data_IF_784629368187
#
_entry.id   IF_784629368187
#
_cell.length_a   1.000
_cell.length_b   1.000
_cell.length_c   1.000
_cell.angle_alpha   90.00
_cell.angle_beta   90.00
_cell.angle_gamma   90.00
#
_symmetry.space_group_name_H-M   'P 1'
#
loop_
_entity.id
_entity.type
_entity.pdbx_description
1 polymer ?
#
# COMPACT_ATOMS: atom_id res chain seq x y z
N UNK A 1 -33.05 -1.76 72.94
CA UNK A 1 -31.71 -1.50 73.07
C UNK A 1 -30.94 -2.93 72.35
N UNK A 2 -30.55 -2.58 71.36
CA UNK A 2 -28.90 -2.93 70.61
C UNK A 2 -29.22 -2.52 69.14
N UNK A 3 -28.20 -2.28 68.28
CA UNK A 3 -27.78 -1.14 67.57
C UNK A 3 -27.17 -2.37 66.84
N UNK A 4 -27.76 -2.64 65.56
CA UNK A 4 -26.35 -3.21 64.33
C UNK A 4 -26.39 -2.34 63.79
N UNK A 5 -24.86 -1.57 63.76
CA UNK A 5 -23.99 -1.06 62.67
C UNK A 5 -23.72 -1.87 61.79
N UNK A 6 -23.51 -2.07 60.70
CA UNK A 6 -22.43 -2.46 59.78
C UNK A 6 -21.07 -2.37 59.61
N UNK A 7 -20.53 -3.23 59.91
CA UNK A 7 -18.85 -3.37 59.61
C UNK A 7 -18.79 -3.04 57.90
N UNK A 8 -18.01 -1.40 57.53
CA UNK A 8 -16.94 -1.06 56.50
C UNK A 8 -15.88 -2.22 56.74
N UNK A 9 -15.23 -2.84 55.97
CA UNK A 9 -14.10 -2.85 55.46
C UNK A 9 -13.63 -3.20 54.06
N UNK A 10 -13.36 -2.19 53.30
CA UNK A 10 -12.62 -1.66 51.65
C UNK A 10 -11.76 -2.97 51.16
N UNK A 11 -12.03 -3.07 50.45
CA UNK A 11 -10.67 -4.08 49.70
C UNK A 11 -11.38 -3.52 48.14
N UNK A 12 -10.24 -2.14 47.87
CA UNK A 12 -10.38 -1.78 46.45
C UNK A 12 -9.28 -2.31 45.91
N UNK A 13 -9.54 -3.15 44.87
CA UNK A 13 -8.41 -3.72 43.95
C UNK A 13 -9.25 -3.00 42.94
N UNK A 14 -8.20 -2.11 42.34
CA UNK A 14 -8.82 -1.43 41.26
C UNK A 14 -7.76 -1.53 40.43
N UNK A 15 -8.52 -2.25 39.10
CA UNK A 15 -7.36 -2.71 38.07
C UNK A 15 -6.05 -1.41 37.39
N UNK A 16 -4.65 -2.18 37.84
CA UNK A 16 -3.79 -1.40 37.50
C UNK A 16 -3.96 -0.87 36.08
N UNK A 17 -3.57 0.81 35.78
CA UNK A 17 -3.98 1.15 34.58
C UNK A 17 -2.76 0.97 33.50
N UNK A 18 -3.35 0.31 33.09
CA UNK A 18 -2.32 -0.21 31.41
C UNK A 18 -2.82 1.00 30.80
N UNK A 19 -1.63 1.72 30.42
CA UNK A 19 -1.61 3.22 29.84
C UNK A 19 -1.76 2.52 28.27
N UNK A 20 -3.08 2.41 27.92
CA UNK A 20 -3.32 2.11 26.67
C UNK A 20 -3.05 3.67 26.14
N UNK A 21 -2.38 3.35 25.08
CA UNK A 21 -1.87 4.26 23.85
C UNK A 21 -2.99 4.36 23.10
N UNK A 22 -3.90 5.85 24.00
CA UNK A 22 -5.25 5.93 22.96
C UNK A 22 -4.49 7.00 22.16
N UNK A 23 -4.09 6.97 20.55
CA UNK A 23 -4.08 7.37 19.86
C UNK A 23 -5.20 7.96 19.43
N UNK A 24 -5.96 9.37 19.23
CA UNK A 24 -6.90 9.66 19.63
C UNK A 24 -7.74 9.19 18.03
N UNK A 25 -9.03 8.84 18.09
CA UNK A 25 -10.01 8.38 16.84
C UNK A 25 -9.46 8.97 15.95
N UNK A 26 -9.81 8.42 14.79
CA UNK A 26 -9.56 9.46 12.86
C UNK A 26 -10.13 9.84 12.88
N UNK A 27 -10.14 11.46 12.51
CA UNK A 27 -10.60 12.36 12.33
C UNK A 27 -11.88 12.83 11.45
N UNK A 28 -12.12 11.74 10.82
CA UNK A 28 -13.04 11.12 10.28
C UNK A 28 -13.79 9.99 10.26
N UNK A 29 -15.22 9.64 11.14
CA UNK A 29 -15.15 8.25 11.07
C UNK A 29 -15.58 7.30 9.82
N UNK A 30 -15.07 6.26 9.54
CA UNK A 30 -14.88 5.09 8.47
C UNK A 30 -16.26 4.95 8.04
N UNK A 31 -15.93 5.33 7.04
CA UNK A 31 -17.12 5.23 5.56
C UNK A 31 -18.04 6.46 5.57
N UNK A 32 -17.41 7.38 6.37
CA UNK A 32 -18.23 9.05 6.26
C UNK A 32 -17.77 9.27 4.90
N UNK A 33 -18.90 9.99 4.55
CA UNK A 33 -18.67 10.74 3.11
C UNK A 33 -17.09 11.46 2.94
N UNK A 34 -17.23 12.54 4.38
CA UNK A 34 -15.88 13.26 4.63
C UNK A 34 -14.43 12.47 4.61
N UNK A 35 -14.55 11.50 5.27
CA UNK A 35 -13.65 10.42 5.34
C UNK A 35 -13.32 9.78 3.33
N UNK A 36 -14.60 9.41 2.67
CA UNK A 36 -14.45 8.91 1.30
C UNK A 36 -14.14 9.82 0.34
N UNK A 37 -14.18 11.52 0.57
CA UNK A 37 -14.02 12.42 -0.55
C UNK A 37 -12.65 12.64 0.20
N UNK A 38 -11.72 12.97 1.08
CA UNK A 38 -10.47 12.89 1.57
C UNK A 38 -9.79 11.80 0.86
N UNK A 39 -10.38 10.49 0.70
CA UNK A 39 -9.28 9.37 0.23
C UNK A 39 -9.21 9.77 -1.09
N UNK A 40 -10.29 9.97 -1.78
CA UNK A 40 -10.46 10.20 -3.12
C UNK A 40 -9.34 11.41 -3.68
N UNK A 41 -9.67 12.34 -2.84
CA UNK A 41 -8.34 13.96 -2.67
C UNK A 41 -7.00 13.90 -2.37
N UNK A 42 -6.93 12.61 -1.56
CA UNK A 42 -5.83 12.15 -1.55
C UNK A 42 -4.70 11.45 -2.36
N UNK A 43 -5.45 11.13 -2.72
CA UNK A 43 -5.12 10.08 -4.20
C UNK A 43 -4.90 11.08 -5.61
N UNK A 44 -6.04 12.11 -5.50
CA UNK A 44 -5.25 12.83 -6.43
C UNK A 44 -4.54 13.93 -6.10
N UNK A 45 -4.05 14.98 -4.89
CA UNK A 45 -3.10 15.25 -4.12
C UNK A 45 -2.01 14.70 -4.34
N UNK A 46 -1.53 13.02 -4.30
CA UNK A 46 -0.54 12.87 -4.45
C UNK A 46 -0.14 13.13 -5.94
N UNK A 47 -0.98 12.70 -6.92
CA UNK A 47 -0.96 12.50 -8.26
C UNK A 47 -0.04 13.80 -8.67
N UNK A 48 -1.11 15.06 -8.58
CA UNK A 48 -0.28 16.24 -8.49
C UNK A 48 0.88 16.30 -7.71
N UNK A 49 1.39 16.07 -6.49
CA UNK A 49 2.12 16.75 -6.02
C UNK A 49 3.59 15.71 -6.63
N UNK A 50 3.26 14.50 -6.88
CA UNK A 50 4.56 13.83 -7.24
C UNK A 50 4.73 13.67 -8.72
N UNK A 51 2.84 14.26 -9.29
CA UNK A 51 3.58 14.79 -11.14
C UNK A 51 5.25 16.09 -11.21
N UNK A 52 4.36 17.07 -10.24
CA UNK A 52 5.03 18.21 -10.65
C UNK A 52 6.03 17.80 -9.99
N UNK A 53 7.02 17.57 -8.55
CA UNK A 53 8.30 16.89 -8.28
C UNK A 53 8.89 15.60 -9.41
N UNK A 54 8.54 14.99 -9.98
CA UNK A 54 9.20 14.03 -10.83
C UNK A 54 9.12 14.38 -12.39
N UNK A 55 8.50 15.23 -12.81
CA UNK A 55 8.38 16.05 -14.15
C UNK A 55 8.88 17.42 -14.04
N UNK A 56 8.61 18.74 -13.17
CA UNK A 56 8.66 19.94 -12.93
C UNK A 56 10.57 19.64 -12.14
N UNK A 57 10.43 18.89 -11.27
CA UNK A 57 11.99 18.91 -10.75
C UNK A 57 13.10 18.21 -10.98
N UNK A 58 12.67 16.73 -10.94
CA UNK A 58 13.86 15.96 -11.03
C UNK A 58 14.04 15.41 -12.13
N UNK A 59 12.90 15.15 -13.39
CA UNK A 59 13.54 15.10 -14.66
C UNK A 59 14.69 15.82 -15.10
N UNK A 60 13.96 17.28 -14.86
CA UNK A 60 15.28 18.40 -15.52
C UNK A 60 16.11 18.90 -14.73
N UNK A 61 16.42 18.19 -13.77
CA UNK A 61 17.83 18.27 -13.32
C UNK A 61 18.68 17.37 -13.00
N UNK A 62 17.68 15.81 -12.99
CA UNK A 62 18.74 14.29 -13.26
C UNK A 62 18.54 13.55 -14.71
N UNK A 63 18.09 14.19 -15.43
CA UNK A 63 17.94 13.49 -16.68
C UNK A 63 18.92 14.14 -17.73
N UNK A 64 20.08 13.03 -17.91
CA UNK A 64 21.44 13.18 -18.32
C UNK A 64 21.50 12.80 -19.92
N UNK A 65 19.97 12.25 -20.31
CA UNK A 65 19.69 11.16 -21.76
C UNK A 65 20.35 10.00 -21.33
N UNK A 66 20.72 9.51 -20.16
CA UNK A 66 21.06 8.39 -19.82
C UNK A 66 19.60 7.28 -19.87
N UNK A 67 19.64 6.24 -20.64
CA UNK A 67 18.97 4.91 -20.74
C UNK A 67 17.98 4.95 -19.48
N UNK A 68 16.96 4.55 -19.51
CA UNK A 68 16.19 4.50 -18.79
C UNK A 68 16.54 2.67 -17.93
N UNK A 69 16.05 2.51 -16.60
CA UNK A 69 15.75 1.43 -15.79
C UNK A 69 17.13 0.23 -16.04
N UNK A 70 18.28 1.23 -15.90
CA UNK A 70 19.64 0.71 -15.84
C UNK A 70 20.16 0.62 -14.73
N UNK A 71 19.68 1.58 -13.43
CA UNK A 71 19.88 1.57 -12.40
C UNK A 71 21.44 2.97 -11.96
N UNK A 72 20.62 3.53 -12.83
CA UNK A 72 21.88 4.54 -12.89
C UNK A 72 21.88 5.43 -11.87
N UNK A 73 23.00 6.14 -11.77
CA UNK A 73 22.89 6.70 -10.37
C UNK A 73 21.31 8.13 -10.33
N UNK A 74 21.21 8.88 -11.30
CA UNK A 74 20.07 9.77 -11.29
C UNK A 74 18.85 8.67 -11.13
N UNK A 75 18.40 7.15 -11.48
CA UNK A 75 17.51 7.03 -11.07
C UNK A 75 17.46 6.21 -9.61
N UNK A 76 18.95 6.29 -8.78
CA UNK A 76 18.45 5.52 -7.36
C UNK A 76 18.66 7.17 -7.01
N UNK A 77 18.98 8.13 -7.14
CA UNK A 77 18.59 9.19 -6.41
C UNK A 77 17.15 9.86 -6.88
N UNK A 78 16.43 9.79 -8.08
CA UNK A 78 14.89 10.09 -8.18
C UNK A 78 13.95 9.15 -7.29
N UNK A 79 14.36 7.97 -7.01
CA UNK A 79 13.77 6.95 -6.23
C UNK A 79 13.77 7.03 -4.80
N UNK A 80 15.02 7.13 -4.70
CA UNK A 80 15.03 7.60 -3.14
C UNK A 80 14.36 9.18 -2.37
N UNK A 81 14.32 10.33 -3.75
CA UNK A 81 13.38 11.15 -3.16
C UNK A 81 12.13 10.90 -3.01
N UNK A 82 11.87 10.32 -4.10
CA UNK A 82 10.27 9.71 -4.16
C UNK A 82 9.63 8.77 -3.22
N UNK A 83 10.69 7.75 -2.48
CA UNK A 83 10.27 7.14 -1.27
C UNK A 83 10.06 7.72 -0.41
N UNK A 84 11.00 8.73 0.25
CA UNK A 84 11.04 9.64 1.04
C UNK A 84 10.19 10.86 0.77
N UNK A 85 10.01 10.61 -0.04
CA UNK A 85 8.37 11.99 -0.64
C UNK A 85 7.38 11.15 0.23
N UNK A 86 6.63 10.46 -0.18
CA UNK A 86 5.60 8.99 0.01
C UNK A 86 5.46 8.75 1.74
N UNK A 87 6.40 8.75 2.24
CA UNK A 87 6.76 8.22 3.95
C UNK A 87 6.57 9.57 4.03
N UNK A 88 7.13 11.18 4.10
CA UNK A 88 6.41 12.24 4.27
C UNK A 88 5.11 13.06 4.28
N UNK A 89 4.77 12.01 2.75
CA UNK A 89 2.94 12.41 2.78
C UNK A 89 2.57 11.57 3.20
N UNK A 90 2.48 9.96 3.73
CA UNK A 90 1.74 9.39 4.27
C UNK A 90 1.86 9.86 6.20
N UNK A 91 2.49 10.65 6.50
CA UNK A 91 3.31 11.27 7.88
C UNK A 91 2.57 12.03 8.48
N UNK A 92 2.40 13.07 6.94
CA UNK A 92 1.60 14.49 6.83
C UNK A 92 0.08 14.39 6.69
N UNK A 93 -0.32 13.63 5.99
CA UNK A 93 -1.49 13.50 5.45
C UNK A 93 -2.50 12.31 6.15
N UNK A 94 -2.22 11.25 6.22
CA UNK A 94 -2.85 10.04 7.00
C UNK A 94 -2.49 10.06 8.30
N UNK A 95 -1.12 10.37 8.94
CA UNK A 95 -1.12 10.78 10.68
C UNK A 95 -1.28 11.68 11.01
N UNK A 96 -1.45 13.09 10.31
CA UNK A 96 -0.99 14.71 10.91
C UNK A 96 -2.37 14.84 10.69
N UNK A 97 -2.94 14.56 9.60
CA UNK A 97 -4.42 15.36 9.22
C UNK A 97 -5.55 14.28 9.26
N UNK A 98 -5.15 13.18 9.36
CA UNK A 98 -6.57 12.50 9.45
C UNK A 98 -6.39 11.33 10.25
N UNK A 99 -5.48 11.41 11.31
CA UNK A 99 -5.49 10.94 12.79
C UNK A 99 -5.35 9.52 12.81
N UNK A 100 -5.19 9.18 11.40
CA UNK A 100 -5.11 7.55 11.32
C UNK A 100 -3.89 6.78 11.60
N UNK A 101 -3.96 5.79 12.62
CA UNK A 101 -2.82 5.07 12.91
C UNK A 101 -2.80 3.88 11.78
N UNK A 102 -0.92 3.12 12.25
CA UNK A 102 -0.63 2.17 11.40
C UNK A 102 -1.61 1.11 11.58
N UNK A 103 -2.22 1.00 12.70
CA UNK A 103 -3.17 -0.15 12.91
C UNK A 103 -4.51 -0.42 12.36
N UNK A 104 -4.83 1.08 12.06
CA UNK A 104 -5.93 1.58 11.27
C UNK A 104 -5.65 1.42 9.86
N UNK A 105 -4.65 1.80 9.49
CA UNK A 105 -4.29 0.92 7.88
C UNK A 105 -3.87 -0.69 7.43
N UNK A 106 -4.23 -1.10 8.70
CA UNK A 106 -3.63 -2.48 8.55
C UNK A 106 -2.48 -2.95 8.82
N UNK A 107 -1.41 -2.27 9.44
CA UNK A 107 -0.75 -2.48 9.95
C UNK A 107 -0.50 -3.00 11.28
N UNK A 108 -0.88 -4.30 11.52
CA UNK A 108 -0.54 -5.15 12.76
C UNK A 108 0.04 -6.11 13.10
N UNK A 109 0.71 -5.92 13.86
CA UNK A 109 1.84 -7.25 14.38
C UNK A 109 1.01 -8.36 14.92
N UNK A 110 -0.40 -8.34 15.15
CA UNK A 110 -1.60 -9.24 14.90
C UNK A 110 -1.12 -10.43 13.48
N UNK A 111 -1.30 -11.74 14.38
CA UNK A 111 -0.69 -12.86 13.09
C UNK A 111 0.22 -12.25 11.71
N UNK A 112 1.23 -11.79 12.18
CA UNK A 112 2.34 -10.83 11.37
C UNK A 112 3.05 -12.17 10.84
N UNK A 113 3.21 -13.50 11.39
CA UNK A 113 3.93 -14.99 10.45
C UNK A 113 2.93 -15.45 9.88
N UNK A 114 1.40 -15.27 9.94
CA UNK A 114 0.66 -16.12 8.93
C UNK A 114 0.13 -15.02 7.93
N UNK A 115 0.34 -13.65 8.29
CA UNK A 115 0.16 -12.42 7.30
C UNK A 115 1.19 -12.60 5.93
N UNK A 116 2.69 -12.45 6.14
CA UNK A 116 3.67 -12.15 5.70
C UNK A 116 3.92 -13.52 4.75
N UNK A 117 3.31 -14.97 5.49
CA UNK A 117 3.32 -16.50 4.89
C UNK A 117 1.92 -16.36 3.43
N UNK A 118 0.94 -15.62 3.68
CA UNK A 118 -0.11 -15.25 2.89
C UNK A 118 0.89 -14.31 1.86
N UNK A 119 1.35 -13.23 2.24
CA UNK A 119 2.01 -12.49 1.40
C UNK A 119 2.80 -13.26 0.44
N UNK A 120 3.36 -13.93 0.85
CA UNK A 120 4.80 -15.11 -0.29
C UNK A 120 3.65 -16.10 -0.74
N UNK A 121 2.83 -16.49 -0.59
CA UNK A 121 1.26 -17.44 -1.37
C UNK A 121 0.70 -16.38 -2.11
N UNK A 122 0.09 -15.39 -2.36
CA UNK A 122 -0.24 -14.56 -2.68
C UNK A 122 0.36 -14.05 -4.21
N UNK A 123 1.99 -13.65 -4.04
CA UNK A 123 3.15 -13.93 -4.85
C UNK A 123 2.97 -14.53 -5.92
N UNK A 124 2.93 -15.42 -5.28
CA UNK A 124 3.20 -17.38 -5.70
C UNK A 124 1.99 -17.31 -6.65
N UNK A 125 0.59 -17.30 -6.48
CA UNK A 125 -0.19 -17.27 -6.97
C UNK A 125 -0.26 -16.20 -8.14
N UNK A 126 0.56 -14.99 -7.92
CA UNK A 126 0.31 -13.87 -8.60
C UNK A 126 1.10 -14.60 -10.13
N UNK A 127 2.56 -15.48 -9.85
CA UNK A 127 3.04 -15.71 -11.19
C UNK A 127 2.26 -16.39 -12.06
N UNK A 128 0.64 -17.02 -11.17
CA UNK A 128 -0.12 -17.72 -12.83
C UNK A 128 -0.95 -16.21 -13.51
N UNK A 129 -1.20 -15.56 -12.76
CA UNK A 129 -1.56 -14.29 -13.30
C UNK A 129 -0.42 -14.05 -14.37
N UNK A 130 0.26 -13.49 -14.35
CA UNK A 130 1.68 -13.40 -14.92
C UNK A 130 2.14 -13.91 -16.32
N UNK A 131 1.97 -14.99 -15.89
CA UNK A 131 1.97 -16.33 -17.20
C UNK A 131 0.65 -16.44 -17.66
N UNK A 132 -0.27 -16.00 -17.23
CA UNK A 132 -1.63 -15.79 -18.27
C UNK A 132 -1.43 -14.25 -18.89
N UNK A 133 -0.71 -13.44 -18.25
CA UNK A 133 -0.45 -12.21 -19.13
C UNK A 133 0.79 -12.07 -20.16
N UNK A 134 1.82 -12.83 -20.03
CA UNK A 134 2.42 -13.03 -20.75
C UNK A 134 2.16 -13.63 -22.58
N UNK A 135 1.09 -14.82 -22.14
CA UNK A 135 0.44 -15.18 -23.21
C UNK A 135 -0.57 -14.49 -23.53
N UNK A 136 -1.03 -13.41 -23.07
CA UNK A 136 -2.26 -12.31 -23.85
C UNK A 136 -1.14 -11.54 -24.57
N UNK A 137 0.07 -11.27 -24.75
CA UNK A 137 1.38 -10.48 -25.24
C UNK A 137 1.92 -11.00 -26.21
N UNK A 138 1.74 -12.60 -25.97
CA UNK A 138 2.82 -13.47 -27.07
C UNK A 138 4.29 -13.44 -26.80
N UNK A 139 4.63 -13.19 -25.18
CA UNK A 139 5.89 -13.18 -24.43
C UNK A 139 6.26 -14.36 -24.39
N UNK A 140 7.14 -15.55 -24.80
CA UNK A 140 7.43 -16.64 -23.64
C UNK A 140 7.74 -16.97 -22.61
N UNK A 141 8.01 -17.63 -21.65
CA UNK A 141 8.43 -18.05 -20.43
C UNK A 141 9.72 -18.08 -20.13
N UNK A 142 10.59 -18.16 -21.45
CA UNK A 142 11.72 -18.08 -21.76
C UNK A 142 12.44 -16.98 -21.73
N UNK A 143 11.81 -15.96 -22.78
CA UNK A 143 12.29 -14.51 -22.40
C UNK A 143 11.80 -13.57 -21.19
N UNK A 144 10.57 -13.83 -20.44
CA UNK A 144 10.28 -13.02 -18.86
C UNK A 144 11.40 -14.25 -18.07
N UNK A 145 11.95 -14.88 -18.53
CA UNK A 145 12.78 -15.84 -17.32
C UNK A 145 14.21 -15.08 -17.84
N UNK A 146 15.07 -14.65 -19.03
CA UNK A 146 15.76 -13.70 -19.08
C UNK A 146 16.09 -12.76 -18.93
N UNK A 147 15.23 -11.69 -18.87
CA UNK A 147 14.85 -10.86 -18.34
C UNK A 147 14.94 -10.91 -16.77
N UNK A 148 14.61 -11.51 -16.06
CA UNK A 148 14.30 -11.35 -14.73
C UNK A 148 15.49 -11.93 -14.34
N UNK A 149 16.09 -12.82 -14.71
CA UNK A 149 17.94 -13.14 -14.57
C UNK A 149 18.74 -12.29 -14.77
N UNK A 150 18.60 -11.92 -15.99
CA UNK A 150 19.39 -10.91 -16.84
C UNK A 150 19.73 -9.31 -15.66
N UNK A 151 18.81 -9.00 -14.98
CA UNK A 151 18.93 -7.67 -14.07
C UNK A 151 19.98 -7.50 -13.47
N UNK A 152 21.03 -6.93 -13.45
CA UNK A 152 22.53 -6.29 -13.05
C UNK A 152 22.36 -6.57 -11.62
N UNK A 153 22.85 -5.98 -10.61
CA UNK A 153 23.35 -5.66 -9.36
C UNK A 153 22.62 -4.30 -9.00
N UNK A 154 22.84 -3.39 -9.61
CA UNK A 154 22.43 -1.84 -9.99
C UNK A 154 20.85 -1.93 -10.07
N UNK A 155 20.70 -2.37 -10.95
CA UNK A 155 18.80 -2.30 -11.42
C UNK A 155 18.46 -3.36 -9.82
N UNK A 156 18.98 -4.61 -9.89
CA UNK A 156 18.50 -5.08 -8.00
C UNK A 156 18.01 -3.88 -7.72
N UNK A 157 19.21 -3.19 -7.25
CA UNK A 157 19.03 -2.01 -6.02
C UNK A 157 17.49 -0.91 -6.05
N UNK A 158 17.65 -0.95 -7.53
CA UNK A 158 16.60 0.09 -8.20
C UNK A 158 15.29 -0.45 -7.84
N UNK A 159 15.44 -1.70 -7.92
CA UNK A 159 13.84 -2.66 -8.08
C UNK A 159 13.63 -2.83 -6.78
N UNK A 160 14.44 -2.80 -5.61
CA UNK A 160 14.07 -3.13 -4.46
C UNK A 160 13.89 -1.44 -3.88
N UNK A 161 14.22 -0.36 -4.20
CA UNK A 161 13.88 1.04 -3.60
C UNK A 161 12.40 1.21 -4.52
N UNK A 162 12.13 0.94 -6.01
CA UNK A 162 11.03 1.14 -6.08
C UNK A 162 9.64 0.16 -5.22
N UNK A 163 10.35 -0.89 -4.92
CA UNK A 163 9.11 -2.15 -4.30
C UNK A 163 8.78 -1.30 -2.77
N UNK A 164 10.06 -0.63 -1.98
CA UNK A 164 9.53 0.39 -0.99
C UNK A 164 8.83 0.92 -1.26
N UNK A 165 8.57 2.14 -2.12
CA UNK A 165 8.49 3.20 -2.98
C UNK A 165 6.71 2.28 -2.87
N UNK A 166 6.27 1.83 -3.38
CA UNK A 166 5.19 1.25 -4.12
C UNK A 166 4.37 0.86 -2.03
N UNK A 167 4.97 0.22 -1.00
CA UNK A 167 4.42 -0.08 -0.06
C UNK A 167 4.09 1.24 0.48
N UNK A 168 4.80 2.36 0.84
CA UNK A 168 4.35 3.79 1.19
C UNK A 168 3.56 4.36 0.47
N UNK A 169 4.08 4.20 -1.18
CA UNK A 169 3.16 5.67 -1.75
C UNK A 169 1.70 4.50 -2.30
N UNK A 170 1.62 3.70 -2.07
CA UNK A 170 0.23 2.46 -2.71
C UNK A 170 -0.31 1.75 -2.03
N UNK A 171 0.28 1.10 -1.11
CA UNK A 171 -0.23 -0.21 -0.54
C UNK A 171 -1.19 1.00 0.73
N UNK A 172 -0.35 1.45 1.33
CA UNK A 172 -0.89 2.12 2.34
C UNK A 172 -2.39 2.78 1.73
N UNK A 173 -2.48 3.79 1.00
CA UNK A 173 -3.06 4.35 0.40
C UNK A 173 -4.63 3.71 -0.04
N UNK A 174 -4.05 2.54 -0.97
CA UNK A 174 -5.66 2.31 -1.53
C UNK A 174 -6.01 0.82 -0.83
N UNK A 175 -5.45 0.10 -0.02
CA UNK A 175 -5.54 -0.62 1.15
C UNK A 175 -5.58 -0.83 1.96
N UNK A 176 -4.50 0.46 2.50
CA UNK A 176 -4.70 1.38 3.88
C UNK A 176 -5.91 1.88 4.44
N UNK A 177 -5.96 2.76 3.21
CA UNK A 177 -7.11 3.79 3.80
C UNK A 177 -8.57 4.23 2.42
N UNK A 178 -8.32 4.01 1.43
CA UNK A 178 -9.44 3.82 0.33
C UNK A 178 -10.15 2.66 0.49
N UNK A 179 -9.70 1.48 -0.03
CA UNK A 179 -10.65 0.46 0.17
C UNK A 179 -11.24 0.35 1.91
N UNK A 180 -10.56 0.45 2.91
CA UNK A 180 -11.70 0.44 4.25
C UNK A 180 -12.54 1.39 3.96
N UNK A 181 -12.43 2.96 3.97
CA UNK A 181 -13.56 3.90 3.72
C UNK A 181 -14.32 4.13 2.83
N UNK A 182 -14.28 2.87 1.69
CA UNK A 182 -15.38 2.25 1.03
C UNK A 182 -16.00 1.16 1.24
N UNK A 183 -15.57 0.35 1.73
CA UNK A 183 -15.63 -1.22 2.60
C UNK A 183 -16.57 -0.86 3.76
N UNK A 184 -16.20 0.13 4.60
CA UNK A 184 -17.17 0.66 5.84
C UNK A 184 -18.61 1.37 4.97
N UNK A 185 -18.89 1.62 4.02
CA UNK A 185 -20.10 2.07 3.52
C UNK A 185 -20.85 0.80 2.40
N UNK A 186 -20.11 0.61 1.98
CA UNK A 186 -20.29 -0.44 0.21
C UNK A 186 -19.86 -2.03 0.60
N UNK A 187 -20.25 -2.76 -0.10
CA UNK A 187 -20.36 -4.13 -0.30
C UNK A 187 -18.50 -4.88 -0.64
N UNK A 188 -18.30 -5.18 -0.40
CA UNK A 188 -16.61 -5.77 -0.29
C UNK A 188 -16.75 -5.88 -1.91
N UNK A 189 -17.34 -5.93 -2.84
CA UNK A 189 -17.16 -6.14 -4.09
C UNK A 189 -17.23 -4.62 -4.85
N UNK A 190 -18.30 -3.56 -4.56
CA UNK A 190 -17.66 -2.59 -4.69
C UNK A 190 -16.55 -1.76 -4.31
N UNK A 191 -16.11 -2.44 -3.05
CA UNK A 191 -15.01 -1.44 -2.26
C UNK A 191 -13.89 -1.96 -3.29
N UNK A 192 -14.06 -3.45 -3.36
CA UNK A 192 -12.82 -4.20 -4.07
C UNK A 192 -12.56 -3.12 -5.92
N UNK A 193 -13.85 -3.37 -6.31
CA UNK A 193 -14.15 -3.21 -7.60
C UNK A 193 -13.42 -1.03 -8.33
N UNK A 194 -14.28 -0.61 -7.47
CA UNK A 194 -13.84 1.21 -7.37
C UNK A 194 -12.32 1.29 -7.13
N UNK A 195 -11.72 0.96 -5.84
CA UNK A 195 -10.25 0.66 -5.62
C UNK A 195 -9.16 0.23 -6.30
N UNK A 196 -9.78 -0.64 -7.09
CA UNK A 196 -8.89 -1.32 -8.19
C UNK A 196 -8.94 -0.52 -9.66
N UNK A 197 -9.74 -0.05 -10.05
CA UNK A 197 -10.33 1.04 -11.00
C UNK A 197 -9.60 2.46 -11.21
N UNK A 198 -9.66 3.03 -9.91
CA UNK A 198 -8.49 4.58 -9.45
C UNK A 198 -7.21 3.84 -9.01
N UNK A 199 -6.61 2.59 -8.77
CA UNK A 199 -5.41 2.40 -8.78
C UNK A 199 -4.91 1.94 -10.55
N UNK A 200 -5.85 1.50 -10.86
CA UNK A 200 -5.47 1.13 -12.64
C UNK A 200 -5.28 2.90 -13.44
N UNK A 201 -6.33 3.37 -12.92
CA UNK A 201 -6.52 4.73 -13.17
C UNK A 201 -5.09 6.04 -12.37
N UNK A 202 -4.67 5.57 -11.57
CA UNK A 202 -3.60 6.68 -10.69
C UNK A 202 -2.18 6.23 -11.73
N UNK A 203 -1.78 4.92 -12.22
CA UNK A 203 -0.49 4.79 -13.35
C UNK A 203 -1.04 5.68 -14.61
N UNK A 204 -1.77 6.09 -14.66
CA UNK A 204 -1.96 7.15 -16.42
C UNK A 204 -1.56 6.45 -17.61
N UNK A 205 -1.64 5.63 -17.59
CA UNK A 205 -1.11 4.28 -19.27
C UNK A 205 -2.84 3.84 -18.87
N UNK A 206 -4.00 4.63 -19.63
CA UNK A 206 -4.90 4.48 -20.08
C UNK A 206 -5.23 3.25 -21.80
N UNK A 207 -4.24 2.87 -21.95
CA UNK A 207 -4.35 1.75 -23.25
C UNK A 207 -4.94 0.40 -22.46
N UNK A 208 -5.82 0.13 -23.14
CA UNK A 208 -6.38 -1.30 -22.80
C UNK A 208 -6.16 -2.18 -21.96
N UNK A 209 -4.45 -2.86 -22.66
CA UNK A 209 -4.43 -3.97 -21.90
C UNK A 209 -3.41 -3.71 -21.08
N UNK A 210 -2.51 -2.19 -20.75
CA UNK A 210 -2.46 -2.01 -19.19
C UNK A 210 -2.82 -1.43 -18.25
N UNK A 211 -3.98 -1.31 -18.56
CA UNK A 211 -5.09 -0.40 -17.63
C UNK A 211 -6.01 -2.01 -16.71
N UNK A 212 -6.57 -2.65 -17.94
CA UNK A 212 -6.90 -4.14 -17.30
C UNK A 212 -5.66 -4.95 -16.72
N UNK A 213 -4.56 -4.97 -16.83
CA UNK A 213 -3.37 -5.44 -16.07
C UNK A 213 -3.79 -5.30 -14.56
N UNK A 214 -4.01 -3.19 -14.48
CA UNK A 214 -3.20 -2.83 -13.52
C UNK A 214 -5.25 -2.79 -12.67
N UNK A 215 -6.26 -3.09 -13.24
CA UNK A 215 -7.46 -3.77 -12.89
C UNK A 215 -7.03 -5.39 -12.24
N UNK A 216 -6.40 -6.11 -12.87
CA UNK A 216 -6.11 -7.28 -12.43
C UNK A 216 -5.00 -7.34 -11.03
N UNK A 217 -4.38 -6.55 -11.24
CA UNK A 217 -3.70 -6.94 -9.80
C UNK A 217 -4.03 -5.63 -8.71
N UNK A 218 -5.06 -5.01 -9.08
CA UNK A 218 -5.65 -4.18 -8.19
C UNK A 218 -7.03 -5.27 -7.28
N UNK A 219 -7.66 -5.90 -8.02
CA UNK A 219 -8.44 -7.17 -7.58
C UNK A 219 -7.38 -8.07 -6.73
N UNK A 220 -6.10 -8.66 -6.94
CA UNK A 220 -5.58 -10.01 -6.74
C UNK A 220 -5.51 -9.12 -5.08
N UNK A 221 -4.80 -7.95 -5.09
CA UNK A 221 -4.57 -7.00 -3.79
C UNK A 221 -5.59 -6.90 -2.92
N UNK A 222 -6.52 -6.20 -3.48
CA UNK A 222 -7.67 -5.98 -2.83
C UNK A 222 -8.89 -7.37 -2.18
N UNK A 223 -8.93 -8.35 -2.66
CA UNK A 223 -9.20 -9.64 -1.97
C UNK A 223 -8.10 -9.60 -1.12
N UNK A 224 -7.17 -9.85 -1.52
CA UNK A 224 -5.81 -10.39 -0.55
C UNK A 224 -6.19 -9.23 0.97
N UNK A 225 -6.33 -8.07 0.68
CA UNK A 225 -6.61 -7.22 2.23
C UNK A 225 -8.05 -7.64 2.74
N UNK A 226 -8.98 -7.79 1.72
CA UNK A 226 -10.27 -8.09 2.01
C UNK A 226 -10.39 -9.29 2.94
N UNK A 227 -9.79 -10.24 2.47
CA UNK A 227 -9.78 -11.81 3.85
C UNK A 227 -9.10 -11.53 4.45
N UNK A 228 -7.71 -10.81 4.79
CA UNK A 228 -6.67 -10.61 5.56
C UNK A 228 -7.01 -9.80 6.95
N UNK A 229 -7.79 -8.69 6.54
CA UNK A 229 -7.78 -7.64 7.21
C UNK A 229 -6.82 -6.98 7.38
N UNK A 230 -5.84 -7.02 6.29
CA UNK A 230 -4.26 -6.76 6.95
C UNK A 230 -4.06 -6.42 5.31
N UNK A 231 -3.12 -5.29 5.81
CA UNK A 231 -2.31 -4.59 4.40
C UNK A 231 -0.69 -5.05 4.29
N UNK A 232 -0.58 -6.07 5.68
CA UNK A 232 0.52 -6.32 5.14
C UNK A 232 1.10 -7.66 4.30
N UNK A 233 -0.38 -8.85 3.83
CA UNK A 233 -0.50 -9.75 2.92
C UNK A 233 -0.07 -8.82 1.54
N UNK A 234 -0.86 -7.83 1.24
CA UNK A 234 -0.67 -7.54 -0.21
C UNK A 234 0.30 -6.62 -0.20
N UNK A 235 0.66 -6.10 1.00
CA UNK A 235 2.48 -5.27 0.76
C UNK A 235 3.41 -5.96 0.32
N UNK A 236 3.65 -7.10 1.12
CA UNK A 236 3.90 -8.02 0.68
C UNK A 236 4.47 -8.65 -0.77
N UNK A 237 3.14 -9.06 -1.44
CA UNK A 237 3.16 -9.47 -2.47
C UNK A 237 3.65 -8.34 -3.57
N UNK A 238 2.89 -7.36 -3.66
CA UNK A 238 3.37 -6.23 -3.89
C UNK A 238 4.61 -5.70 -3.72
N UNK A 239 5.41 -6.03 -2.97
CA UNK A 239 6.59 -5.30 -3.13
C UNK A 239 7.78 -6.90 -3.86
N UNK A 240 7.11 -7.62 -3.35
CA UNK A 240 7.84 -8.95 -3.95
C UNK A 240 7.73 -8.90 -5.65
N UNK A 241 6.50 -8.30 -6.40
CA UNK A 241 5.96 -8.39 -7.46
C UNK A 241 7.57 -7.15 -8.01
N UNK A 242 7.77 -6.52 -7.50
CA UNK A 242 9.12 -5.26 -7.82
C UNK A 242 10.21 -6.04 -7.82
N UNK A 243 10.49 -6.36 -6.67
CA UNK A 243 12.20 -6.46 -6.50
C UNK A 243 12.38 -8.05 -6.78
N UNK A 244 11.34 -8.87 -7.13
CA UNK A 244 11.81 -9.83 -8.05
C UNK A 244 11.57 -9.88 -9.43
N UNK A 245 10.36 -9.52 -10.01
CA UNK A 245 10.09 -9.60 -11.14
C UNK A 245 10.55 -8.50 -11.84
N UNK A 246 10.21 -7.04 -11.22
CA UNK A 246 11.01 -5.73 -11.46
C UNK A 246 9.60 -5.61 -12.88
N UNK A 247 10.28 -5.38 -13.78
CA UNK A 247 9.39 -4.50 -15.19
C UNK A 247 8.98 -5.56 -16.00
N UNK A 248 8.73 -6.85 -15.62
CA UNK A 248 7.65 -8.32 -15.94
C UNK A 248 6.46 -7.50 -16.28
#
# INVERSE_FOLDING_TARGET
MEETAPRDDARSSGPAGGRSSHLPAPRWPWGSWKQISWAFGLVALRMAIFGAVLYGILKPALDRGEERRTGSTPELVENVILTALSVVFVLVFLHGVARVSWRDLGFSRDRLGQNLALGVGVFAAGLLYIAFRLYTIDTSLGEAWQQVTGYSLRQRVLLVLVAVHVVFGEEVIFRGYLQPALRARFSPAVAIGVTSIVFAAYHADLSPMVFAGNVGWGVIWGITRERSRSTIPSSVAHFLNWSVLGWL
#
